data_IF_910280964759
#
_entry.id   IF_910280964759
#
_cell.length_a   1.000
_cell.length_b   1.000
_cell.length_c   1.000
_cell.angle_alpha   90.00
_cell.angle_beta   90.00
_cell.angle_gamma   90.00
#
_symmetry.space_group_name_H-M   'P 1'
#
loop_
_entity.id
_entity.type
_entity.pdbx_description
1 polymer ?
#
# COMPACT_ATOMS: atom_id res chain seq x y z
N UNK A 1 -15.19 -65.36 -2.04
CA UNK A 1 -14.71 -64.83 -3.27
C UNK A 1 -15.55 -63.45 -3.06
N UNK A 2 -17.05 -63.14 -2.77
CA UNK A 2 -17.71 -61.95 -2.98
C UNK A 2 -17.07 -60.90 -2.08
N UNK A 3 -17.39 -61.44 -1.00
CA UNK A 3 -17.01 -60.74 0.35
C UNK A 3 -15.81 -59.89 0.05
N UNK A 4 -14.62 -61.04 -0.09
CA UNK A 4 -13.45 -60.74 -0.55
C UNK A 4 -12.95 -59.49 -1.16
N UNK A 5 -13.55 -60.16 -2.61
CA UNK A 5 -13.63 -58.66 -3.46
C UNK A 5 -14.02 -57.27 -3.10
N UNK A 6 -15.61 -57.05 -2.29
CA UNK A 6 -15.85 -56.00 -1.87
C UNK A 6 -14.96 -55.52 -0.74
N UNK A 7 -14.24 -56.12 -0.22
CA UNK A 7 -13.20 -55.32 0.74
C UNK A 7 -12.13 -54.96 0.02
N UNK A 8 -11.43 -55.57 -0.80
CA UNK A 8 -10.14 -55.04 -1.57
C UNK A 8 -10.73 -54.18 -2.77
N UNK A 9 -11.97 -54.26 -2.72
CA UNK A 9 -12.09 -52.68 -4.14
C UNK A 9 -12.42 -51.76 -2.42
N UNK A 10 -13.45 -51.88 -1.58
CA UNK A 10 -13.19 -50.87 -0.63
C UNK A 10 -12.03 -50.10 -0.24
N UNK A 11 -11.06 -50.85 0.14
CA UNK A 11 -9.34 -50.46 0.05
C UNK A 11 -9.08 -49.53 -0.63
N UNK A 12 -9.41 -50.47 -2.10
CA UNK A 12 -8.84 -49.12 -3.34
C UNK A 12 -9.59 -47.84 -3.83
N UNK A 13 -10.71 -48.02 -3.25
CA UNK A 13 -10.79 -46.45 -3.18
C UNK A 13 -10.56 -45.48 -1.69
N UNK A 14 -10.93 -45.74 -0.43
CA UNK A 14 -10.13 -45.59 0.39
C UNK A 14 -8.57 -44.42 -0.34
N UNK A 15 -7.90 -45.72 -0.71
CA UNK A 15 -6.69 -45.56 -1.57
C UNK A 15 -6.46 -44.25 -2.43
N UNK A 16 -7.07 -44.52 -3.57
CA UNK A 16 -7.45 -43.41 -4.44
C UNK A 16 -7.97 -42.01 -4.24
N UNK A 17 -9.00 -41.76 -2.83
CA UNK A 17 -9.40 -40.98 -2.20
C UNK A 17 -8.46 -39.80 -1.24
N UNK A 18 -7.43 -41.16 -0.74
CA UNK A 18 -5.94 -40.53 0.07
C UNK A 18 -5.33 -39.49 -0.82
N UNK A 19 -4.99 -40.32 -2.05
CA UNK A 19 -4.64 -39.41 -3.04
C UNK A 19 -4.75 -38.63 -4.08
N UNK A 20 -5.88 -38.58 -3.83
CA UNK A 20 -6.29 -37.19 -4.70
C UNK A 20 -6.63 -36.18 -3.61
N UNK A 21 -7.10 -36.34 -2.38
CA UNK A 21 -6.86 -35.55 -1.22
C UNK A 21 -5.88 -35.18 -1.11
N UNK A 22 -4.41 -35.65 -1.00
CA UNK A 22 -2.97 -35.37 -1.13
C UNK A 22 -2.35 -34.64 -1.63
N UNK A 23 -3.39 -34.49 -2.45
CA UNK A 23 -2.85 -33.92 -4.67
C UNK A 23 -3.43 -31.95 -4.35
N UNK A 24 -4.66 -32.32 -3.92
CA UNK A 24 -5.60 -30.99 -4.05
C UNK A 24 -4.87 -30.07 -2.94
N UNK A 25 -4.22 -30.91 -1.65
CA UNK A 25 -3.69 -29.95 -0.68
C UNK A 25 -1.95 -29.27 -1.61
N UNK A 26 -1.57 -29.81 -2.18
CA UNK A 26 -0.16 -29.44 -2.80
C UNK A 26 -0.47 -28.41 -3.75
N UNK A 27 -1.45 -28.72 -4.79
CA UNK A 27 -1.86 -27.90 -5.56
C UNK A 27 -2.23 -26.67 -5.38
N UNK A 28 -3.57 -26.43 -3.50
CA UNK A 28 -3.74 -24.96 -3.59
C UNK A 28 -2.78 -24.26 -2.67
N UNK A 29 -1.53 -25.02 -2.01
CA UNK A 29 -0.27 -24.68 -1.48
C UNK A 29 0.46 -23.76 -2.49
N UNK A 30 1.33 -24.35 -3.73
CA UNK A 30 1.66 -23.96 -4.76
C UNK A 30 1.18 -23.01 -5.55
N UNK A 31 -0.02 -22.75 -5.98
CA UNK A 31 -0.61 -21.64 -6.10
C UNK A 31 -0.54 -20.44 -5.18
N UNK A 32 -0.88 -20.83 -3.47
CA UNK A 32 -0.68 -19.59 -2.81
C UNK A 32 0.45 -19.30 -3.09
N UNK A 33 1.70 -19.81 -2.62
CA UNK A 33 3.13 -19.34 -2.82
C UNK A 33 3.42 -18.73 -4.59
N UNK A 34 2.42 -19.23 -5.45
CA UNK A 34 2.76 -18.70 -6.46
C UNK A 34 2.45 -17.15 -6.88
N UNK A 35 1.16 -16.86 -5.80
CA UNK A 35 0.27 -15.55 -6.16
C UNK A 35 1.33 -14.62 -5.18
N UNK A 36 1.57 -15.13 -4.41
CA UNK A 36 2.64 -14.35 -3.38
C UNK A 36 4.08 -14.02 -3.97
N UNK A 37 4.74 -15.13 -4.43
CA UNK A 37 5.89 -14.79 -5.14
C UNK A 37 5.55 -13.78 -6.56
N UNK A 38 4.14 -13.44 -6.96
CA UNK A 38 3.82 -12.47 -8.11
C UNK A 38 3.83 -11.48 -7.52
N UNK A 39 2.77 -11.26 -6.54
CA UNK A 39 3.00 -9.70 -6.12
C UNK A 39 3.82 -9.62 -5.79
N UNK A 40 4.99 -10.14 -4.69
CA UNK A 40 6.24 -9.72 -4.25
C UNK A 40 6.89 -9.25 -5.85
N UNK A 41 6.97 -9.72 -6.92
CA UNK A 41 7.50 -9.33 -7.83
C UNK A 41 6.79 -8.12 -8.72
N UNK A 42 5.29 -8.06 -8.54
CA UNK A 42 4.69 -6.70 -9.38
C UNK A 42 5.06 -5.50 -8.43
N UNK A 43 5.09 -5.61 -6.86
CA UNK A 43 5.81 -4.50 -6.15
C UNK A 43 6.99 -3.95 -6.31
N UNK A 44 7.71 -4.92 -6.44
CA UNK A 44 9.49 -4.98 -6.81
C UNK A 44 9.40 -3.53 -8.16
N UNK A 45 8.90 -4.93 -9.31
CA UNK A 45 8.52 -3.95 -10.22
C UNK A 45 7.93 -2.14 -10.10
N UNK A 46 6.87 -2.00 -9.36
CA UNK A 46 6.55 -0.82 -9.27
C UNK A 46 7.56 -0.03 -8.39
N UNK A 47 8.16 -0.65 -7.52
CA UNK A 47 8.86 0.41 -6.66
C UNK A 47 10.12 0.57 -7.64
N UNK A 48 10.85 -0.38 -8.63
CA UNK A 48 11.90 0.02 -9.08
C UNK A 48 11.66 0.79 -10.49
N UNK A 49 10.76 0.68 -10.65
CA UNK A 49 10.06 1.83 -11.66
C UNK A 49 9.90 3.18 -10.93
N UNK A 50 9.21 3.42 -9.67
CA UNK A 50 9.29 4.47 -9.12
C UNK A 50 10.82 5.13 -9.20
N UNK A 51 11.78 4.18 -8.43
CA UNK A 51 12.86 5.00 -8.26
C UNK A 51 13.50 5.54 -9.43
N UNK A 52 13.41 4.65 -10.70
CA UNK A 52 13.29 5.44 -11.71
C UNK A 52 13.12 6.65 -12.28
N UNK A 53 11.66 6.88 -11.66
CA UNK A 53 11.25 8.14 -12.15
C UNK A 53 12.02 9.46 -11.37
N UNK A 54 11.97 8.91 -9.77
CA UNK A 54 12.60 9.76 -8.57
C UNK A 54 13.80 10.00 -9.44
N UNK A 55 14.71 9.36 -9.65
CA UNK A 55 16.33 9.58 -9.92
C UNK A 55 16.26 10.24 -11.13
N UNK A 56 15.42 10.46 -12.12
CA UNK A 56 15.29 10.82 -13.19
C UNK A 56 14.83 12.04 -12.98
N UNK A 57 13.74 12.46 -11.98
CA UNK A 57 13.42 14.15 -12.10
C UNK A 57 14.57 14.50 -10.39
N UNK A 58 15.50 13.73 -10.08
CA UNK A 58 16.55 14.48 -9.19
C UNK A 58 17.52 14.56 -10.05
N UNK A 59 18.21 14.21 -10.94
CA UNK A 59 18.89 14.73 -12.04
C UNK A 59 19.07 15.80 -12.33
N UNK A 60 17.77 16.78 -12.34
CA UNK A 60 17.56 17.99 -12.38
C UNK A 60 17.98 18.90 -11.47
N UNK A 61 19.07 19.50 -11.31
CA UNK A 61 19.19 20.29 -9.95
C UNK A 61 18.21 21.57 -9.49
N UNK A 62 17.48 21.93 -10.39
CA UNK A 62 16.66 22.38 -10.02
C UNK A 62 15.16 22.05 -9.19
N UNK A 63 14.98 20.45 -9.43
CA UNK A 63 14.00 19.55 -8.84
C UNK A 63 14.56 19.18 -7.61
N UNK A 64 15.81 18.98 -7.38
CA UNK A 64 16.75 18.97 -6.33
C UNK A 64 16.80 20.07 -4.89
N UNK A 65 16.60 21.34 -5.23
CA UNK A 65 16.62 22.07 -4.63
C UNK A 65 14.80 22.38 -4.55
N UNK A 66 14.23 22.38 -5.03
CA UNK A 66 13.01 22.11 -4.88
C UNK A 66 12.60 21.23 -3.55
N UNK A 67 12.79 20.10 -3.84
CA UNK A 67 12.87 19.32 -2.50
C UNK A 67 13.48 19.30 -1.64
N UNK A 68 14.77 20.02 -1.35
CA UNK A 68 15.23 20.31 -0.17
C UNK A 68 14.96 21.82 0.33
N UNK A 69 14.63 22.36 -0.46
CA UNK A 69 13.75 23.55 0.36
C UNK A 69 12.56 23.56 1.12
N UNK A 70 11.72 22.28 0.15
CA UNK A 70 10.29 21.64 1.18
C UNK A 70 10.46 20.52 2.07
N UNK A 71 11.65 19.90 2.00
CA UNK A 71 11.83 18.66 3.20
C UNK A 71 12.56 19.77 4.44
N UNK A 72 13.32 20.81 3.89
CA UNK A 72 14.13 21.29 5.42
C UNK A 72 13.90 22.91 5.73
N UNK A 73 12.75 23.31 4.86
CA UNK A 73 12.04 24.55 4.92
C UNK A 73 13.35 26.00 4.88
N UNK A 74 13.83 25.42 3.93
CA UNK A 74 15.11 26.28 3.69
C UNK A 74 14.29 27.69 2.87
N UNK A 75 14.93 28.98 3.17
CA UNK A 75 14.44 29.98 2.79
C UNK A 75 15.84 30.79 1.83
N UNK A 76 15.35 31.32 1.11
CA UNK A 76 16.18 32.11 0.52
C UNK A 76 16.49 33.37 1.15
N UNK A 77 17.60 33.81 1.43
CA UNK A 77 18.01 34.68 2.57
C UNK A 77 17.21 35.99 2.02
N UNK A 78 17.10 36.16 0.44
CA UNK A 78 16.22 37.37 0.26
C UNK A 78 15.15 37.31 0.45
N UNK A 79 14.20 36.46 1.01
CA UNK A 79 12.88 35.92 0.74
C UNK A 79 11.91 36.54 2.17
N UNK A 80 11.55 37.91 2.25
CA UNK A 80 10.76 38.26 3.34
C UNK A 80 9.39 37.83 3.65
N UNK A 81 9.42 36.51 4.21
CA UNK A 81 7.56 35.61 5.09
C UNK A 81 7.05 36.80 5.43
N UNK A 82 5.86 37.34 5.15
CA UNK A 82 5.10 38.04 6.09
C UNK A 82 3.82 37.07 6.46
N UNK A 83 3.64 36.55 7.30
CA UNK A 83 2.82 35.61 8.22
C UNK A 83 1.78 36.60 8.38
N UNK A 84 0.34 36.50 7.54
CA UNK A 84 -0.35 37.66 8.05
C UNK A 84 -2.11 36.92 8.70
N UNK A 85 -1.62 36.79 9.96
CA UNK A 85 -2.66 35.87 10.86
C UNK A 85 -3.78 37.12 10.90
N UNK A 86 -4.94 36.79 10.63
CA UNK A 86 -5.91 37.14 10.44
C UNK A 86 -6.60 37.35 12.18
N UNK A 87 -6.56 39.00 12.62
CA UNK A 87 -7.19 38.33 14.01
C UNK A 87 -9.02 38.15 13.93
N UNK A 88 -9.41 37.22 13.74
CA UNK A 88 -10.33 36.85 14.17
C UNK A 88 -11.06 37.83 14.84
N UNK A 89 -12.16 38.80 14.18
CA UNK A 89 -12.93 39.64 14.82
C UNK A 89 -13.72 39.29 15.94
N UNK A 90 -13.58 39.29 17.15
CA UNK A 90 -13.92 39.17 18.29
C UNK A 90 -15.28 40.47 18.12
N UNK A 91 -16.32 40.24 17.28
CA UNK A 91 -17.85 40.47 17.03
C UNK A 91 -18.53 40.95 18.82
N UNK A 92 -18.15 41.45 19.94
CA UNK A 92 -18.43 42.03 21.08
C UNK A 92 -19.77 42.67 20.52
N UNK A 93 -20.77 42.49 21.00
CA UNK A 93 -22.36 43.37 20.79
C UNK A 93 -22.41 44.62 21.99
N UNK A 94 -22.24 45.78 22.09
CA UNK A 94 -21.78 46.64 22.79
C UNK A 94 -23.62 47.20 22.52
N UNK A 95 -24.26 46.51 23.32
CA UNK A 95 -25.79 47.69 23.62
C UNK A 95 -25.59 48.91 24.18
N UNK A 96 -25.59 49.68 23.37
CA UNK A 96 -25.92 51.34 23.44
C UNK A 96 -27.26 51.31 23.31
N UNK A 97 -27.92 52.34 24.53
CA UNK A 97 -29.44 52.81 25.14
C UNK A 97 -29.87 53.34 23.79
N UNK A 98 -30.99 53.12 23.83
CA UNK A 98 -32.32 54.00 22.99
C UNK A 98 -32.40 55.07 24.38
N UNK A 99 -32.23 56.24 23.84
CA UNK A 99 -32.85 58.02 24.53
C UNK A 99 -33.75 58.45 23.14
N UNK A 100 -35.10 58.56 23.61
CA UNK A 100 -36.00 59.49 22.94
C UNK A 100 -36.16 60.27 24.66
#
# INVERSE_FOLDING_TARGET
MRLLGLIIFSGLIVLLGAQVYSSLGRQRELTREFGEIKAELTKAKADGEKLQADLRYFVNPANLEKELRARFNFRDPKETMIIIVPQAATSSPSSTGIRE
#
